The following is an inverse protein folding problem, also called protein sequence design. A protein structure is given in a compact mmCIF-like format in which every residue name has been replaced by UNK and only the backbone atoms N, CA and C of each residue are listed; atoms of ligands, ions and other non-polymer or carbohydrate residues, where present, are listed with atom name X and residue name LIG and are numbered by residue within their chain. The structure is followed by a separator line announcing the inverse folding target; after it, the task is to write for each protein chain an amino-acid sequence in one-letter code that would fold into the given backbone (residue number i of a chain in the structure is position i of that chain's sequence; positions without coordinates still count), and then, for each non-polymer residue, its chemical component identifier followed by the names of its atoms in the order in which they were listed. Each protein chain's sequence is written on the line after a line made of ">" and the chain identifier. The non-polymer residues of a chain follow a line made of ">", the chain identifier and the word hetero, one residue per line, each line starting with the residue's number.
data_IF_211413799419
#
_entry.id   IF_211413799419
#
_cell.length_a   1.000
_cell.length_b   1.000
_cell.length_c   1.000
_cell.angle_alpha   90.00
_cell.angle_beta   90.00
_cell.angle_gamma   90.00
#
_symmetry.space_group_name_H-M   'P 1'
#
loop_
_entity.id
_entity.type
_entity.pdbx_description
1 polymer ?
#
# COMPACT_ATOMS: atom_id res chain seq x y z
N UNK A 1 22.93 1.38 2.52
CA UNK A 1 21.81 1.15 2.97
C UNK A 1 21.20 2.35 2.06
N UNK A 2 20.06 1.82 1.45
CA UNK A 2 18.84 3.14 1.02
C UNK A 2 18.04 3.48 2.23
N UNK A 3 17.97 4.42 2.46
CA UNK A 3 17.55 5.31 3.80
C UNK A 3 15.49 5.22 3.45
N UNK A 4 14.71 4.70 4.72
CA UNK A 4 13.58 4.50 4.19
C UNK A 4 12.92 6.18 3.66
N UNK A 5 13.23 6.99 4.05
CA UNK A 5 12.71 8.41 2.93
C UNK A 5 13.13 8.30 2.15
N UNK A 6 14.54 7.94 1.43
CA UNK A 6 14.52 7.64 0.03
C UNK A 6 13.74 6.32 -0.62
N UNK A 7 13.58 5.66 -0.64
CA UNK A 7 12.41 4.83 -0.90
C UNK A 7 11.44 5.30 -0.93
N UNK A 8 10.58 5.99 0.37
CA UNK A 8 9.74 6.73 -0.20
C UNK A 8 9.45 7.64 -1.31
N UNK A 9 10.44 8.91 -0.88
CA UNK A 9 10.44 9.47 -1.99
C UNK A 9 10.44 8.86 -3.97
N UNK A 10 10.79 7.61 -3.92
CA UNK A 10 11.01 7.02 -5.32
C UNK A 10 9.60 6.10 -5.42
N UNK A 11 8.89 5.73 -4.20
CA UNK A 11 7.69 5.53 -4.57
C UNK A 11 6.69 6.30 -4.94
N UNK A 12 6.95 7.56 -3.99
CA UNK A 12 5.75 8.46 -4.74
C UNK A 12 6.09 9.19 -6.53
N UNK A 13 7.28 8.78 -6.93
CA UNK A 13 7.97 9.58 -7.84
C UNK A 13 7.66 8.43 -9.27
N UNK A 14 7.14 7.51 -8.53
CA UNK A 14 7.00 6.39 -9.48
C UNK A 14 8.48 5.28 -10.17
N UNK A 15 9.50 5.95 -9.29
CA UNK A 15 10.92 4.94 -9.62
C UNK A 15 11.06 3.84 -8.99
N UNK A 16 10.29 3.68 -7.98
CA UNK A 16 10.49 2.81 -7.19
C UNK A 16 10.61 1.45 -8.00
N UNK A 17 11.22 0.23 -8.12
CA UNK A 17 10.78 -1.07 -8.57
C UNK A 17 9.90 -2.14 -7.40
N UNK A 18 8.94 -1.66 -7.85
CA UNK A 18 7.59 -2.58 -7.43
C UNK A 18 7.05 -3.95 -7.69
N UNK A 19 7.37 -4.66 -7.39
CA UNK A 19 7.19 -6.08 -7.54
C UNK A 19 4.79 -6.55 -6.73
N UNK A 20 4.45 -6.19 -7.67
CA UNK A 20 2.94 -6.88 -7.25
C UNK A 20 2.76 -8.14 -6.40
N UNK A 21 2.10 -8.29 -5.08
CA UNK A 21 2.05 -9.56 -4.53
C UNK A 21 1.13 -10.19 -3.99
N UNK A 22 -0.44 -9.25 -3.81
CA UNK A 22 -1.09 -8.96 -3.74
C UNK A 22 -2.26 -8.39 -4.18
N UNK A 23 -3.05 -8.58 -4.49
CA UNK A 23 -4.40 -6.94 -5.82
C UNK A 23 -5.91 -7.84 -5.35
N UNK A 24 -6.47 -7.37 -4.88
CA UNK A 24 -8.42 -7.61 -4.16
C UNK A 24 -8.93 -6.26 -4.31
N UNK A 25 -10.37 -6.91 -4.02
CA UNK A 25 -10.99 -5.96 -3.95
C UNK A 25 -11.81 -6.37 -2.32
N UNK A 26 -11.46 -5.34 -1.94
CA UNK A 26 -12.23 -5.40 0.00
C UNK A 26 -13.31 -4.15 0.10
N UNK A 27 -14.46 -4.80 0.86
CA UNK A 27 -15.74 -3.95 1.23
C UNK A 27 -15.27 -3.76 3.02
N UNK A 28 -13.71 -4.14 3.42
CA UNK A 28 -13.66 -4.40 5.10
C UNK A 28 -12.50 -2.84 5.04
N UNK A 29 -12.78 -2.20 6.16
CA UNK A 29 -12.12 -1.22 6.90
C UNK A 29 -10.59 -1.22 6.82
N UNK A 30 -9.75 -2.28 7.05
CA UNK A 30 -8.43 -2.89 7.59
C UNK A 30 -8.10 -3.55 6.38
N UNK A 31 -6.94 -3.46 6.54
CA UNK A 31 -6.06 -3.71 5.21
C UNK A 31 -5.46 -4.93 6.12
N UNK A 32 -6.09 -6.54 5.84
CA UNK A 32 -5.81 -7.79 6.11
C UNK A 32 -4.38 -8.24 5.96
N UNK A 33 -4.31 -7.82 4.58
CA UNK A 33 -2.34 -8.59 4.43
C UNK A 33 -1.66 -8.19 5.63
N UNK A 34 -1.73 -7.06 6.15
CA UNK A 34 -1.09 -6.54 7.14
C UNK A 34 -1.24 -6.50 8.46
N UNK A 35 -2.59 -6.66 8.85
CA UNK A 35 -2.61 -6.73 10.38
C UNK A 35 -2.75 -8.02 11.19
N UNK A 36 -1.82 -9.40 10.02
CA UNK A 36 -1.92 -10.82 10.70
C UNK A 36 -0.30 -11.53 10.87
N UNK A 37 0.51 -10.34 10.36
CA UNK A 37 1.85 -11.30 9.51
C UNK A 37 2.97 -10.50 9.87
N UNK A 38 3.24 -9.85 10.87
CA UNK A 38 4.29 -9.82 11.59
C UNK A 38 5.44 -8.39 10.54
N UNK A 39 4.14 -7.75 9.79
CA UNK A 39 4.98 -6.64 9.44
C UNK A 39 5.33 -5.39 10.47
N UNK A 40 6.09 -4.88 9.99
CA UNK A 40 6.51 -3.83 11.14
C UNK A 40 6.06 -2.30 10.34
N UNK A 41 5.24 -1.60 10.57
CA UNK A 41 4.75 -0.38 9.47
C UNK A 41 6.28 0.80 9.97
N UNK A 42 6.54 1.41 8.67
CA UNK A 42 7.73 1.94 8.85
C UNK A 42 7.05 3.66 8.95
N UNK A 43 6.03 3.86 7.43
CA UNK A 43 5.79 5.03 7.76
C UNK A 43 4.66 4.93 6.57
N UNK A 44 3.13 5.70 6.80
CA UNK A 44 2.04 6.07 6.52
C UNK A 44 2.54 7.31 5.62
N UNK A 45 1.92 7.09 4.59
CA UNK A 45 1.73 8.33 3.76
C UNK A 45 0.31 8.16 2.41
N UNK A 46 -0.28 9.23 2.64
CA UNK A 46 -1.60 9.31 1.77
C UNK A 46 -2.75 10.49 1.17
N UNK A 47 -4.15 10.39 1.15
CA UNK A 47 -4.87 11.33 0.98
C UNK A 47 -6.13 10.86 0.90
N UNK A 48 -6.86 11.96 0.91
CA UNK A 48 -8.43 11.97 0.91
C UNK A 48 -8.83 10.23 0.23
N UNK A 49 -8.16 10.02 -1.26
CA UNK A 49 -8.67 9.02 -1.72
C UNK A 49 -7.83 7.65 -2.03
N UNK A 50 -6.47 7.94 -1.11
CA UNK A 50 -5.61 6.63 -0.99
C UNK A 50 -4.73 7.00 0.15
N UNK A 51 -4.94 5.31 0.78
CA UNK A 51 -4.54 4.81 2.01
C UNK A 51 -3.23 4.20 1.37
N UNK A 52 -1.35 4.49 1.85
CA UNK A 52 -0.39 4.31 1.75
C UNK A 52 0.65 3.87 2.64
N UNK A 53 1.28 2.58 2.79
CA UNK A 53 1.77 2.44 3.85
C UNK A 53 3.66 1.64 3.43
N UNK A 54 4.52 1.90 3.99
CA UNK A 54 5.48 1.28 3.72
C UNK A 54 5.39 0.52 5.38
N UNK A 55 6.15 -0.90 4.99
CA UNK A 55 6.33 -2.21 6.06
C UNK A 55 7.51 -2.50 5.69
N UNK A 56 8.11 -3.27 6.75
CA UNK A 56 9.30 -4.09 6.79
C UNK A 56 8.95 -5.44 7.42
N UNK A 57 9.13 -6.28 6.59
CA UNK A 57 9.43 -7.96 6.99
C UNK A 57 10.10 -8.64 6.90
N UNK A 58 10.89 -9.53 7.95
CA UNK A 58 12.10 -10.54 7.45
C UNK A 58 13.07 -9.50 6.32
N UNK A 59 13.55 -8.59 6.69
CA UNK A 59 14.53 -7.63 5.79
C UNK A 59 14.13 -7.57 4.77
N UNK A 60 13.31 -7.16 4.33
CA UNK A 60 12.26 -6.88 2.83
C UNK A 60 11.20 -5.45 3.24
N UNK A 61 11.38 -4.62 2.06
CA UNK A 61 10.24 -3.60 2.12
C UNK A 61 9.22 -3.90 1.06
N UNK A 62 8.00 -3.59 2.15
CA UNK A 62 6.65 -4.11 1.33
C UNK A 62 5.42 -2.82 1.08
N UNK A 63 5.42 -2.13 0.28
CA UNK A 63 4.64 -1.29 -0.04
C UNK A 63 3.08 -1.79 0.05
N UNK A 64 1.93 -1.22 0.94
CA UNK A 64 0.94 -1.61 0.39
C UNK A 64 -0.26 -0.45 0.18
N UNK A 65 -1.35 0.05 -0.40
CA UNK A 65 -1.62 0.90 -1.22
C UNK A 65 -3.22 0.66 -1.50
N UNK A 66 -4.17 1.37 -1.17
CA UNK A 66 -5.78 1.30 -0.77
C UNK A 66 -6.24 2.40 -1.55
N UNK A 67 -7.08 2.33 -2.26
CA UNK A 67 -7.68 2.80 -2.83
C UNK A 67 -9.56 2.79 -2.72
N UNK A 68 -9.59 4.11 -2.11
CA UNK A 68 -11.08 4.13 -1.31
C UNK A 68 -11.68 4.49 -2.05
N UNK A 69 -13.00 4.30 -1.99
CA UNK A 69 -13.99 4.17 -2.79
C UNK A 69 -13.65 4.66 -4.52
N UNK A 70 -13.20 2.88 -4.54
CA UNK A 70 -12.66 2.94 -5.98
C UNK A 70 -14.00 2.67 -6.83
N UNK A 71 -15.30 2.42 -6.37
CA UNK A 71 -16.35 2.14 -7.32
C UNK A 71 -16.93 3.70 -7.47
N UNK A 72 -16.93 4.54 -6.43
CA UNK A 72 -17.37 5.98 -6.72
C UNK A 72 -18.06 7.19 -8.17
N UNK A 73 -16.71 6.47 -8.65
CA UNK A 73 -16.63 7.54 -10.10
C UNK A 73 -18.13 6.89 -10.86
N UNK A 74 -18.31 5.28 -10.87
CA UNK A 74 -19.04 4.59 -11.28
C UNK A 74 -20.43 4.58 -11.13
N UNK A 75 -21.08 4.11 -9.76
CA UNK A 75 -21.78 3.88 -8.85
C UNK A 75 -22.46 5.41 -7.95
N UNK A 76 -21.70 6.05 -7.76
CA UNK A 76 -21.62 7.12 -6.71
C UNK A 76 -21.96 6.27 -5.37
N UNK A 77 -21.28 5.20 -5.34
CA UNK A 77 -21.37 4.51 -3.80
C UNK A 77 -19.84 4.68 -3.60
N UNK A 78 -19.43 4.24 -2.17
CA UNK A 78 -17.97 3.94 -1.59
C UNK A 78 -17.86 2.82 -0.85
N UNK A 79 -18.67 1.80 -1.29
CA UNK A 79 -18.45 0.25 -0.82
C UNK A 79 -17.26 -0.91 -1.02
N UNK A 80 -16.64 0.23 -2.03
CA UNK A 80 -15.76 -0.71 -2.78
C UNK A 80 -14.28 -0.12 -2.45
N UNK A 81 -13.43 -0.96 -1.61
CA UNK A 81 -11.87 -0.92 -1.70
C UNK A 81 -11.03 -1.56 -2.76
N UNK A 82 -9.97 -1.25 -3.51
CA UNK A 82 -8.95 -1.80 -3.81
C UNK A 82 -7.35 -1.70 -2.54
N UNK A 83 -6.92 -2.84 -2.53
CA UNK A 83 -6.22 -3.04 -1.86
C UNK A 83 -5.00 -3.87 -2.54
N UNK A 84 -3.66 -3.17 -2.65
CA UNK A 84 -2.32 -3.77 -3.15
C UNK A 84 -1.19 -3.90 -2.27
N UNK A 85 -0.60 -4.91 -2.24
CA UNK A 85 0.26 -5.39 -1.65
C UNK A 85 1.99 -5.77 -3.09
N UNK A 86 2.91 -4.78 -2.48
CA UNK A 86 4.22 -5.21 -3.23
C UNK A 86 5.28 -4.86 -2.54
N UNK A 87 6.26 -5.95 -2.97
CA UNK A 87 7.36 -5.76 -2.60
C UNK A 87 8.39 -4.77 -3.21
N UNK A 88 9.16 -4.22 -2.56
CA UNK A 88 10.03 -3.45 -2.84
C UNK A 88 11.16 -3.94 -3.56
N UNK A 89 11.56 -3.84 -4.28
CA UNK A 89 12.43 -4.40 -4.74
C UNK A 89 14.17 -3.57 -4.54
N UNK A 90 15.03 -4.02 -4.27
CA UNK A 90 16.42 -3.06 -3.94
C UNK A 90 17.09 -2.82 -6.06
#
# INVERSE_FOLDING_TARGET
>A
MMNVNEMIEKIKSGEANLKLIDDHVSQQKKIEMVDQSGFEKLCEFGNDEYFMALYKKDNKFYYAERQYCADNASTGSCEIQYDKLYEVAA
#
